data_IF_954551861068
#
_entry.id   IF_954551861068
#
_cell.length_a   1.000
_cell.length_b   1.000
_cell.length_c   1.000
_cell.angle_alpha   90.00
_cell.angle_beta   90.00
_cell.angle_gamma   90.00
#
_symmetry.space_group_name_H-M   'P 1'
#
loop_
_entity.id
_entity.type
_entity.pdbx_description
1 polymer ?
#
# COMPACT_ATOMS: atom_id res chain seq x y z
N UNK A 1 -36.21 -10.57 -70.11
CA UNK A 1 -36.32 -9.04 -70.74
C UNK A 1 -35.74 -8.38 -68.89
N UNK A 2 -34.24 -8.49 -68.59
CA UNK A 2 -34.47 -7.05 -67.45
C UNK A 2 -32.48 -7.20 -67.41
N UNK A 3 -31.92 -6.42 -67.73
CA UNK A 3 -30.08 -5.73 -67.86
C UNK A 3 -30.30 -4.73 -66.22
N UNK A 4 -29.31 -4.86 -65.98
CA UNK A 4 -28.07 -3.65 -65.43
C UNK A 4 -26.92 -3.94 -64.50
N UNK A 5 -26.05 -3.51 -64.06
CA UNK A 5 -25.56 -2.58 -64.82
C UNK A 5 -24.15 -2.48 -64.06
N UNK A 6 -22.82 -2.79 -64.64
CA UNK A 6 -21.56 -2.91 -64.36
C UNK A 6 -21.25 -0.83 -64.05
N UNK A 7 -20.84 -1.25 -62.59
CA UNK A 7 -20.21 -0.35 -61.80
C UNK A 7 -18.81 0.23 -61.94
N UNK A 8 -18.27 0.55 -62.17
CA UNK A 8 -16.60 0.98 -62.39
C UNK A 8 -16.07 2.18 -61.61
N UNK A 9 -15.51 1.46 -59.97
CA UNK A 9 -15.16 2.26 -59.34
C UNK A 9 -13.53 2.41 -60.22
N UNK A 10 -13.39 4.14 -59.69
CA UNK A 10 -12.18 4.80 -60.57
C UNK A 10 -11.22 5.01 -59.26
N UNK A 11 -10.04 4.82 -59.48
CA UNK A 11 -8.54 5.04 -58.26
C UNK A 11 -8.55 6.62 -58.27
N UNK A 12 -8.75 6.66 -57.11
CA UNK A 12 -8.33 8.19 -56.54
C UNK A 12 -7.21 8.14 -55.71
N UNK A 13 -6.38 8.47 -55.93
CA UNK A 13 -5.27 8.32 -55.45
C UNK A 13 -5.74 9.60 -53.53
N UNK A 14 -5.52 9.46 -52.73
CA UNK A 14 -5.38 9.96 -51.36
C UNK A 14 -4.34 10.06 -50.46
N UNK A 15 -3.63 11.42 -50.89
CA UNK A 15 -2.49 11.45 -50.22
C UNK A 15 -2.68 11.45 -48.56
N UNK A 16 -3.02 10.78 -47.72
CA UNK A 16 -2.99 11.39 -46.10
C UNK A 16 -1.98 11.44 -45.53
N UNK A 17 -1.86 12.42 -45.22
CA UNK A 17 -1.35 12.96 -44.39
C UNK A 17 -0.98 12.65 -42.95
N UNK A 18 -0.19 11.56 -41.96
CA UNK A 18 -0.45 11.08 -40.69
C UNK A 18 0.07 12.28 -39.83
N UNK A 19 -0.70 13.04 -39.45
CA UNK A 19 -0.87 13.62 -38.12
C UNK A 19 -0.59 12.66 -37.14
N UNK A 20 0.17 11.48 -36.49
CA UNK A 20 0.26 10.83 -35.33
C UNK A 20 0.60 11.79 -33.90
N UNK A 21 -0.23 12.62 -34.15
CA UNK A 21 -0.48 13.17 -32.51
C UNK A 21 -0.40 12.00 -31.55
N UNK A 22 0.28 10.77 -31.24
CA UNK A 22 0.53 10.24 -30.29
C UNK A 22 0.40 11.01 -28.68
N UNK A 23 -0.89 10.78 -28.32
CA UNK A 23 -0.29 10.88 -26.58
C UNK A 23 0.54 9.33 -26.25
N UNK A 24 1.03 10.05 -25.98
CA UNK A 24 2.07 9.26 -25.33
C UNK A 24 1.54 8.56 -23.38
N UNK A 25 1.78 7.45 -23.07
CA UNK A 25 0.84 7.15 -21.98
C UNK A 25 1.17 7.90 -20.95
N UNK A 26 -0.10 8.32 -20.70
CA UNK A 26 -0.03 9.43 -19.33
C UNK A 26 -0.04 8.49 -18.16
N UNK A 27 0.97 8.77 -17.41
CA UNK A 27 1.46 7.90 -16.88
C UNK A 27 0.39 8.15 -15.15
N UNK A 28 -0.37 7.04 -14.62
CA UNK A 28 -1.54 7.13 -13.73
C UNK A 28 -0.82 7.48 -12.38
N UNK A 29 0.31 7.57 -12.61
CA UNK A 29 1.25 8.62 -10.89
C UNK A 29 0.72 10.13 -11.56
N UNK A 30 0.56 10.50 -12.42
CA UNK A 30 -0.02 11.64 -12.99
C UNK A 30 -1.23 12.86 -12.55
N UNK A 31 -2.16 11.73 -12.34
CA UNK A 31 -3.20 12.31 -11.91
C UNK A 31 -3.25 11.49 -10.17
N UNK A 32 -2.50 11.69 -9.51
CA UNK A 32 -2.33 11.21 -8.10
C UNK A 32 -2.62 12.49 -7.04
N UNK A 33 -3.36 12.78 -6.85
CA UNK A 33 -4.07 14.18 -5.76
C UNK A 33 -2.65 14.36 -4.88
N UNK A 34 -2.26 15.41 -4.64
CA UNK A 34 -1.00 15.76 -3.87
C UNK A 34 0.11 15.58 -3.71
N UNK A 35 0.52 14.74 -5.24
CA UNK A 35 2.04 14.87 -5.47
C UNK A 35 2.32 15.32 -6.55
N UNK A 36 2.43 16.33 -6.21
CA UNK A 36 3.78 17.55 -7.71
C UNK A 36 4.81 17.03 -8.19
N UNK A 37 4.36 15.65 -8.75
CA UNK A 37 5.51 15.23 -9.66
C UNK A 37 5.89 16.46 -10.44
N UNK A 38 7.39 16.88 -10.33
CA UNK A 38 7.58 17.91 -10.78
C UNK A 38 9.10 16.96 -12.15
N UNK A 39 8.55 17.23 -13.26
CA UNK A 39 9.54 16.88 -14.23
C UNK A 39 9.25 15.67 -15.19
N UNK A 40 9.88 15.20 -16.27
CA UNK A 40 9.51 14.09 -17.05
C UNK A 40 10.49 12.72 -16.45
N UNK A 41 9.77 11.67 -16.34
CA UNK A 41 10.41 10.30 -16.28
C UNK A 41 11.25 9.99 -17.35
N UNK A 42 12.80 9.90 -16.30
CA UNK A 42 14.03 9.85 -17.74
C UNK A 42 13.94 8.44 -18.12
N UNK A 43 13.58 7.49 -17.74
CA UNK A 43 13.44 5.82 -18.32
C UNK A 43 12.16 5.78 -17.98
N UNK A 44 10.70 5.35 -18.75
CA UNK A 44 9.38 5.00 -18.02
C UNK A 44 9.62 4.01 -18.24
N UNK A 45 10.35 2.93 -18.63
CA UNK A 45 9.70 1.64 -18.71
C UNK A 45 10.78 0.93 -17.39
N UNK A 46 11.65 1.59 -16.75
CA UNK A 46 12.50 1.49 -16.11
C UNK A 46 11.38 0.76 -14.55
N UNK A 47 11.74 -0.02 -13.79
CA UNK A 47 11.36 -0.46 -12.54
C UNK A 47 11.05 0.30 -11.80
N UNK A 48 9.89 0.79 -10.78
CA UNK A 48 9.64 1.12 -9.95
C UNK A 48 8.92 2.56 -10.05
N UNK A 49 9.33 3.72 -9.42
CA UNK A 49 8.22 4.89 -9.90
C UNK A 49 9.08 6.01 -9.58
N UNK A 50 8.69 7.12 -10.64
CA UNK A 50 9.72 8.08 -10.80
C UNK A 50 8.79 9.20 -10.21
N UNK A 51 9.38 9.92 -8.98
CA UNK A 51 8.76 11.04 -8.11
C UNK A 51 9.09 12.33 -8.54
N UNK A 52 9.64 13.00 -9.50
CA UNK A 52 10.64 14.36 -9.81
C UNK A 52 11.98 14.10 -9.04
N UNK A 53 12.77 15.40 -8.82
CA UNK A 53 14.19 15.39 -8.52
C UNK A 53 13.93 16.01 -7.12
N UNK A 54 13.28 16.12 -6.63
CA UNK A 54 12.80 16.52 -4.88
C UNK A 54 12.65 15.70 -4.35
N UNK A 55 12.66 14.73 -4.69
CA UNK A 55 12.08 13.06 -4.30
C UNK A 55 12.83 12.17 -4.47
N UNK A 56 14.10 12.27 -3.96
CA UNK A 56 15.39 11.51 -4.73
C UNK A 56 15.87 10.92 -3.82
N UNK A 57 16.81 9.93 -3.20
CA UNK A 57 17.33 9.24 -2.33
C UNK A 57 18.56 10.67 -1.57
N UNK A 58 18.99 11.49 -2.50
CA UNK A 58 19.60 12.41 -1.92
C UNK A 58 18.97 13.08 -1.18
N UNK A 59 18.43 13.97 -2.03
CA UNK A 59 17.17 14.87 -1.34
C UNK A 59 16.06 14.18 0.05
N UNK A 60 16.19 12.82 0.10
CA UNK A 60 15.49 12.77 0.97
C UNK A 60 16.57 12.72 2.45
N UNK A 61 17.74 12.46 2.41
CA UNK A 61 18.55 12.54 3.44
C UNK A 61 19.31 13.49 3.78
N UNK A 62 19.59 14.99 3.05
CA UNK A 62 20.41 15.59 2.91
C UNK A 62 20.06 16.59 3.84
N UNK A 63 18.78 16.52 4.72
CA UNK A 63 18.54 17.69 5.33
C UNK A 63 18.53 18.83 4.77
N UNK A 64 18.70 19.36 3.68
CA UNK A 64 17.77 20.83 2.79
C UNK A 64 16.63 20.65 2.86
N UNK A 65 15.66 20.07 3.13
CA UNK A 65 14.01 19.88 3.50
C UNK A 65 13.40 19.92 5.02
N UNK A 66 12.33 20.25 4.88
CA UNK A 66 12.02 20.41 6.34
C UNK A 66 11.30 18.54 6.45
N UNK A 67 12.19 18.25 8.19
CA UNK A 67 11.63 17.55 8.66
C UNK A 67 11.54 17.70 9.93
N UNK A 68 10.05 17.11 10.09
CA UNK A 68 9.74 18.09 11.24
C UNK A 68 9.33 17.29 12.51
N UNK A 69 9.60 15.88 12.33
CA UNK A 69 9.39 14.85 13.32
C UNK A 69 11.23 13.93 13.69
N UNK A 70 11.99 14.91 12.80
CA UNK A 70 13.64 15.10 12.68
C UNK A 70 14.13 13.20 13.06
N UNK A 71 13.58 12.28 12.30
CA UNK A 71 13.76 11.11 12.13
C UNK A 71 14.98 11.07 11.13
N UNK A 72 15.37 12.02 10.38
CA UNK A 72 16.28 12.04 9.10
C UNK A 72 15.63 11.73 7.61
N UNK A 73 14.88 12.07 7.45
CA UNK A 73 13.76 11.35 6.35
C UNK A 73 13.14 12.73 6.09
N UNK A 74 12.95 13.59 4.99
CA UNK A 74 12.47 15.23 4.95
C UNK A 74 10.82 14.63 4.72
N UNK A 75 10.11 15.56 4.93
CA UNK A 75 9.02 15.15 5.40
C UNK A 75 7.88 15.23 3.90
N UNK A 76 8.00 15.71 2.19
CA UNK A 76 8.22 15.93 1.28
C UNK A 76 8.56 14.53 1.01
N UNK A 77 9.15 13.82 1.10
CA UNK A 77 9.65 12.71 0.59
C UNK A 77 8.56 11.30 1.55
N UNK A 78 8.84 11.46 2.73
CA UNK A 78 7.57 10.43 3.55
C UNK A 78 6.58 10.29 2.86
N UNK A 79 5.76 11.82 2.78
CA UNK A 79 4.61 11.78 2.14
C UNK A 79 4.53 11.36 0.63
N UNK A 80 5.03 11.58 -0.03
CA UNK A 80 5.43 11.03 -1.73
C UNK A 80 5.77 9.60 -1.59
N UNK A 81 6.69 9.42 -0.92
CA UNK A 81 6.65 7.46 -0.81
C UNK A 81 5.81 6.61 -0.21
N UNK A 82 4.94 7.59 0.81
CA UNK A 82 4.26 6.88 0.94
C UNK A 82 3.12 6.74 0.52
N UNK A 83 2.69 7.54 -0.11
CA UNK A 83 1.39 7.87 -0.89
C UNK A 83 1.92 7.15 -2.41
N UNK A 84 2.72 6.94 -2.84
CA UNK A 84 3.46 6.01 -4.25
C UNK A 84 3.14 5.03 -4.40
N UNK A 85 3.38 4.06 -3.22
CA UNK A 85 3.67 2.94 -2.79
C UNK A 85 2.65 2.66 -1.74
N UNK A 86 1.46 3.37 -1.43
CA UNK A 86 0.42 2.34 -0.75
C UNK A 86 -0.24 1.22 -1.41
N UNK A 87 -0.29 -0.12 -0.55
CA UNK A 87 -0.14 -1.07 -1.01
C UNK A 87 -2.20 -0.70 -1.73
N UNK A 88 -2.53 -2.02 -2.99
CA UNK A 88 -3.40 -1.69 -3.17
C UNK A 88 -4.52 -3.41 -2.36
N UNK A 89 -5.29 -3.30 -1.82
CA UNK A 89 -5.84 -4.20 -0.96
C UNK A 89 -6.70 -4.93 -2.05
N UNK A 90 -6.74 -6.16 -1.83
CA UNK A 90 -7.98 -7.11 -2.75
C UNK A 90 -8.61 -7.96 -1.75
N UNK A 91 -9.77 -7.42 -1.94
CA UNK A 91 -10.99 -8.28 -1.05
C UNK A 91 -12.18 -8.62 -0.95
N UNK A 92 -12.81 -9.23 -0.35
CA UNK A 92 -14.14 -9.50 -0.56
C UNK A 92 -15.24 -8.27 -0.28
N UNK A 93 -16.30 -7.69 -1.26
CA UNK A 93 -16.72 -6.87 -0.91
C UNK A 93 -17.93 -7.24 0.17
N UNK A 94 -18.13 -8.21 -0.02
CA UNK A 94 -18.80 -8.77 1.12
C UNK A 94 -18.38 -8.94 3.10
N UNK A 95 -16.72 -8.69 2.75
CA UNK A 95 -16.45 -8.37 4.00
C UNK A 95 -16.19 -7.33 4.39
N UNK A 96 -15.61 -7.34 6.24
CA UNK A 96 -15.97 -6.36 6.87
C UNK A 96 -14.22 -5.44 6.89
N UNK A 97 -13.71 -5.53 5.89
CA UNK A 97 -12.66 -5.38 5.71
C UNK A 97 -12.37 -3.28 5.69
N UNK A 98 -13.13 -2.63 6.79
CA UNK A 98 -13.30 -1.23 6.89
C UNK A 98 -12.41 -1.07 7.88
N UNK A 99 -11.31 0.01 8.36
CA UNK A 99 -10.66 0.70 8.64
C UNK A 99 -10.04 2.12 8.56
N UNK A 100 -9.41 2.39 9.56
CA UNK A 100 -8.87 3.71 9.95
C UNK A 100 -7.38 3.65 9.50
N UNK A 101 -6.55 3.35 7.90
CA UNK A 101 -5.33 3.54 8.12
C UNK A 101 -4.64 4.62 8.18
N UNK A 102 -3.37 4.68 8.82
CA UNK A 102 -2.01 5.31 9.32
C UNK A 102 -1.19 4.63 8.48
N UNK A 103 0.02 5.91 8.58
CA UNK A 103 1.25 5.28 8.15
C UNK A 103 2.55 6.10 9.17
N UNK A 104 3.99 5.19 8.82
CA UNK A 104 4.79 5.99 9.45
C UNK A 104 6.02 5.60 8.31
N UNK A 105 7.35 6.39 8.50
CA UNK A 105 8.37 6.26 7.18
C UNK A 105 9.53 6.26 8.20
N UNK A 106 10.30 5.95 7.91
CA UNK A 106 11.79 6.03 8.40
C UNK A 106 13.02 5.13 7.69
N UNK A 107 14.40 6.21 7.81
CA UNK A 107 14.82 6.06 7.02
C UNK A 107 15.82 5.00 7.49
N UNK A 108 15.79 4.03 6.09
CA UNK A 108 17.24 2.65 6.39
C UNK A 108 18.58 3.40 6.00
N UNK A 109 19.01 4.50 5.74
CA UNK A 109 20.32 4.82 4.96
C UNK A 109 20.91 4.39 3.74
N UNK A 110 21.65 4.91 2.97
CA UNK A 110 21.93 4.65 1.44
C UNK A 110 20.71 4.92 0.42
N UNK A 111 19.98 5.93 0.74
CA UNK A 111 18.76 6.22 -0.18
C UNK A 111 17.52 5.13 -0.14
N UNK A 112 17.38 4.19 0.74
CA UNK A 112 16.56 3.51 1.25
C UNK A 112 15.89 3.52 2.95
N UNK A 113 14.37 3.72 2.25
CA UNK A 113 13.06 3.95 3.34
C UNK A 113 12.46 2.77 3.71
N UNK A 114 11.91 2.69 4.56
CA UNK A 114 10.66 1.66 5.54
C UNK A 114 9.38 2.54 5.85
N UNK A 115 8.83 1.95 5.33
CA UNK A 115 7.23 2.77 5.77
C UNK A 115 6.56 1.59 5.93
N UNK A 116 5.72 1.76 6.86
CA UNK A 116 4.73 1.04 7.55
C UNK A 116 3.02 1.75 7.24
N UNK A 117 2.58 0.78 6.55
CA UNK A 117 0.98 0.77 6.98
C UNK A 117 0.67 0.24 7.76
N UNK A 118 -0.49 0.79 9.25
CA UNK A 118 -1.44 0.33 10.02
C UNK A 118 -2.92 0.47 9.33
N UNK A 119 -3.09 -0.93 9.50
CA UNK A 119 -4.69 -0.99 8.97
C UNK A 119 -5.67 -0.27 9.68
N UNK A 120 -5.65 -0.34 11.08
CA UNK A 120 -6.76 -0.04 12.12
C UNK A 120 -8.05 -0.66 11.36
N UNK A 121 -7.95 -1.89 11.13
CA UNK A 121 -9.41 -3.14 10.83
C UNK A 121 -10.12 -2.77 12.10
N UNK A 122 -11.81 -2.51 11.87
CA UNK A 122 -13.05 -2.54 12.39
C UNK A 122 -13.08 -4.13 13.09
N UNK A 123 -12.69 -5.09 12.84
CA UNK A 123 -12.99 -6.26 13.03
C UNK A 123 -12.24 -7.39 12.58
N UNK A 124 -11.92 -8.28 13.22
CA UNK A 124 -11.18 -9.64 12.95
C UNK A 124 -12.69 -10.81 13.28
N UNK A 125 -12.87 -11.18 12.05
CA UNK A 125 -14.23 -12.17 12.49
C UNK A 125 -14.17 -13.92 13.09
N UNK A 126 -12.47 -14.23 12.41
CA UNK A 126 -11.68 -15.33 12.50
C UNK A 126 -12.61 -16.51 11.70
N UNK A 127 -11.89 -17.65 11.39
CA UNK A 127 -12.64 -18.77 10.80
C UNK A 127 -13.91 -19.39 11.46
N UNK A 128 -14.65 -19.30 10.10
CA UNK A 128 -15.95 -20.35 10.52
C UNK A 128 -15.50 -22.41 10.36
N UNK A 129 -14.49 -22.40 9.52
CA UNK A 129 -14.24 -23.74 9.26
C UNK A 129 -13.79 -24.30 10.64
N UNK A 130 -13.61 -23.91 11.81
CA UNK A 130 -13.12 -24.66 12.51
C UNK A 130 -13.63 -25.59 13.41
N UNK A 131 -13.31 -26.81 13.36
CA UNK A 131 -13.70 -28.05 14.09
C UNK A 131 -13.43 -28.12 15.69
N UNK A 132 -11.75 -27.25 15.62
CA UNK A 132 -10.97 -27.28 16.56
C UNK A 132 -11.15 -26.53 17.71
N UNK A 133 -12.34 -26.04 18.07
CA UNK A 133 -12.91 -24.99 18.91
C UNK A 133 -12.47 -23.20 18.81
N UNK A 134 -13.32 -22.69 19.67
CA UNK A 134 -13.23 -21.29 19.74
C UNK A 134 -11.81 -20.64 19.66
N UNK A 135 -10.55 -21.40 20.57
CA UNK A 135 -9.60 -20.88 21.26
C UNK A 135 -8.81 -20.25 19.55
N UNK A 136 -8.85 -21.13 18.97
CA UNK A 136 -7.48 -20.96 17.31
C UNK A 136 -8.51 -20.18 16.46
N UNK A 137 -9.51 -19.70 16.80
CA UNK A 137 -10.59 -19.08 15.50
C UNK A 137 -11.20 -17.98 15.92
N UNK A 138 -10.94 -17.38 17.10
CA UNK A 138 -12.07 -16.57 17.80
C UNK A 138 -11.47 -15.01 16.81
N UNK A 139 -12.47 -14.52 16.45
CA UNK A 139 -12.31 -13.16 16.22
C UNK A 139 -12.35 -12.17 16.71
N UNK A 140 -11.56 -10.72 16.59
CA UNK A 140 -11.56 -9.78 17.33
C UNK A 140 -12.33 -8.45 17.09
N UNK A 141 -13.08 -7.64 17.80
CA UNK A 141 -13.24 -6.12 17.19
C UNK A 141 -11.83 -5.15 17.32
N UNK A 142 -11.50 -4.64 16.19
CA UNK A 142 -10.28 -4.12 15.99
C UNK A 142 -9.06 -5.45 15.68
N UNK A 143 -8.11 -4.86 14.68
CA UNK A 143 -7.02 -5.88 14.57
C UNK A 143 -5.93 -5.19 13.87
N UNK A 144 -4.27 -5.26 14.72
CA UNK A 144 -2.99 -4.56 14.08
C UNK A 144 -2.34 -4.84 13.12
N UNK A 145 -3.21 -5.70 12.20
CA UNK A 145 -2.65 -5.72 10.36
C UNK A 145 -2.05 -4.36 10.04
N UNK A 146 -0.87 -5.54 9.41
CA UNK A 146 0.47 -3.85 8.87
C UNK A 146 0.96 -4.54 7.63
N UNK A 147 1.28 -3.75 6.66
CA UNK A 147 2.36 -3.94 5.88
C UNK A 147 3.25 -2.84 5.49
N UNK A 148 4.77 -3.59 5.56
CA UNK A 148 6.08 -3.16 6.09
C UNK A 148 6.65 -2.90 4.56
N UNK A 149 7.11 -2.10 3.95
CA UNK A 149 7.84 -1.85 2.71
C UNK A 149 8.87 -1.25 2.72
N UNK A 150 10.34 -1.59 2.60
CA UNK A 150 11.46 -1.02 2.04
C UNK A 150 11.65 -1.13 0.58
N UNK A 151 11.60 0.35 0.60
CA UNK A 151 11.56 0.97 -1.12
C UNK A 151 13.04 1.76 -1.17
N UNK A 152 13.54 1.67 -2.08
CA UNK A 152 15.45 1.88 -2.75
C UNK A 152 15.09 2.51 -3.78
N UNK A 153 15.91 3.90 -3.66
CA UNK A 153 16.17 4.95 -4.73
C UNK A 153 17.30 4.15 -5.85
N UNK A 154 16.95 4.20 -7.26
CA UNK A 154 17.78 3.52 -7.81
C UNK A 154 18.33 5.15 -8.83
N UNK A 155 19.91 5.17 -8.54
CA UNK A 155 20.47 6.74 -9.12
C UNK A 155 20.26 6.32 -10.65
N UNK A 156 20.63 5.61 -11.36
CA UNK A 156 20.51 5.46 -13.09
C UNK A 156 19.20 5.44 -13.58
N UNK A 157 18.53 4.77 -12.92
CA UNK A 157 16.67 5.18 -13.85
C UNK A 157 16.18 6.39 -12.94
N UNK A 158 16.04 6.81 -11.67
CA UNK A 158 15.72 8.16 -11.06
C UNK A 158 14.57 7.25 -10.52
N UNK A 159 14.33 6.14 -10.37
CA UNK A 159 12.73 5.85 -9.67
C UNK A 159 13.11 4.82 -8.19
N UNK A 160 12.14 4.90 -7.35
CA UNK A 160 12.00 4.41 -6.26
C UNK A 160 11.49 3.04 -6.30
N UNK A 161 12.34 1.92 -5.61
CA UNK A 161 11.65 1.07 -6.65
C UNK A 161 10.87 -0.15 -4.92
N UNK A 162 10.60 -0.87 -5.19
CA UNK A 162 10.23 -1.77 -3.88
C UNK A 162 10.83 -2.23 -3.64
N UNK A 163 11.33 -2.55 -2.41
CA UNK A 163 12.99 -4.05 -2.23
C UNK A 163 12.47 -5.24 -1.35
N UNK A 164 11.31 -4.90 -0.72
CA UNK A 164 11.34 -5.88 0.38
C UNK A 164 9.45 -5.06 0.60
N UNK A 165 8.78 -6.42 0.72
CA UNK A 165 7.23 -5.98 1.39
C UNK A 165 7.05 -7.23 2.63
N UNK A 166 7.02 -6.43 3.47
CA UNK A 166 6.10 -7.33 4.51
C UNK A 166 5.09 -7.31 4.98
N UNK A 167 4.05 -8.43 4.96
CA UNK A 167 2.50 -8.85 5.40
C UNK A 167 2.86 -9.38 6.74
N UNK A 168 1.74 -8.65 7.72
CA UNK A 168 1.34 -9.56 8.70
C UNK A 168 0.36 -10.43 8.56
N UNK A 169 0.34 -11.74 9.40
CA UNK A 169 -0.65 -12.76 8.70
C UNK A 169 -0.96 -13.63 9.86
N UNK A 170 -1.82 -13.66 10.76
CA UNK A 170 -2.03 -14.38 12.40
C UNK A 170 -1.10 -14.12 13.22
N UNK A 171 -0.38 -12.88 13.53
CA UNK A 171 0.55 -12.62 14.37
C UNK A 171 1.82 -12.77 13.83
N UNK A 172 2.23 -13.32 13.02
CA UNK A 172 3.47 -13.35 12.10
C UNK A 172 3.82 -12.90 10.72
N UNK A 173 4.75 -12.72 10.60
CA UNK A 173 5.07 -11.81 9.40
C UNK A 173 6.10 -12.67 8.47
N UNK A 174 4.66 -12.82 6.95
CA UNK A 174 5.08 -13.14 5.60
C UNK A 174 6.44 -11.97 4.69
N UNK A 175 7.74 -12.42 4.39
CA UNK A 175 8.55 -11.46 4.14
C UNK A 175 8.85 -11.83 2.70
N UNK A 176 8.98 -11.24 1.54
CA UNK A 176 9.12 -11.10 0.29
C UNK A 176 10.03 -9.89 -0.30
N UNK A 177 11.68 -10.73 -0.22
CA UNK A 177 12.63 -9.77 -0.98
C UNK A 177 12.33 -9.95 -2.20
N UNK A 178 13.20 -9.31 -2.89
CA UNK A 178 13.47 -8.57 -4.15
C UNK A 178 15.08 -9.27 -4.59
N UNK A 179 15.20 -10.59 -5.12
CA UNK A 179 16.24 -11.28 -5.47
C UNK A 179 16.76 -10.85 -6.74
N UNK A 180 17.90 -10.27 -6.69
CA UNK A 180 18.51 -10.41 -8.09
C UNK A 180 17.71 -9.92 -9.17
N UNK A 181 17.38 -8.94 -9.04
CA UNK A 181 16.69 -8.12 -10.49
C UNK A 181 15.30 -8.27 -10.55
N UNK A 182 14.88 -9.79 -10.11
CA UNK A 182 13.27 -10.45 -10.19
C UNK A 182 12.40 -9.84 -9.00
N UNK A 183 11.09 -9.23 -9.21
CA UNK A 183 10.45 -9.16 -7.83
C UNK A 183 9.79 -10.66 -8.00
N UNK A 184 10.32 -11.64 -7.26
CA UNK A 184 9.26 -12.82 -7.42
C UNK A 184 7.62 -12.72 -6.84
N UNK A 185 7.05 -13.27 -7.55
CA UNK A 185 5.79 -13.83 -7.45
C UNK A 185 4.80 -12.83 -6.77
N UNK A 186 5.17 -11.38 -6.94
CA UNK A 186 4.26 -10.08 -6.16
C UNK A 186 3.71 -9.81 -7.37
N UNK A 187 2.63 -9.30 -6.71
CA UNK A 187 1.59 -8.42 -8.03
C UNK A 187 1.69 -7.01 -7.84
N UNK A 188 2.20 -6.64 -8.97
CA UNK A 188 2.21 -4.74 -9.48
C UNK A 188 0.84 -4.37 -9.86
N UNK A 189 0.28 -3.68 -9.64
CA UNK A 189 -1.29 -3.73 -10.66
C UNK A 189 -0.94 -2.04 -11.61
N UNK A 190 -0.29 -1.44 -11.17
CA UNK A 190 0.77 -0.89 -12.35
C UNK A 190 1.97 -1.03 -13.28
N UNK A 191 2.74 -1.08 -11.73
CA UNK A 191 4.29 -1.02 -13.06
C UNK A 191 5.27 -2.08 -11.85
N UNK A 192 5.98 -2.94 -12.43
CA UNK A 192 6.21 -3.75 -11.80
C UNK A 192 7.90 -2.70 -10.84
N UNK A 193 7.94 -3.49 -9.66
CA UNK A 193 8.64 -2.40 -8.25
C UNK A 193 8.23 -1.35 -7.93
N UNK A 194 6.40 -1.27 -8.06
CA UNK A 194 5.82 -0.05 -7.49
C UNK A 194 5.45 -0.39 -6.66
N UNK A 195 3.89 -0.47 -6.11
CA UNK A 195 3.38 -0.36 -5.01
C UNK A 195 2.64 -2.02 -4.98
N UNK A 196 2.79 -2.44 -4.02
CA UNK A 196 1.95 -4.12 -4.09
C UNK A 196 0.77 -3.88 -3.94
N UNK A 197 0.09 -5.57 -4.41
CA UNK A 197 -1.18 -5.85 -4.26
C UNK A 197 -1.11 -7.00 -2.90
N UNK A 198 -1.85 -6.38 -1.86
CA UNK A 198 -1.84 -7.54 -1.16
C UNK A 198 -3.35 -8.25 -0.63
N UNK A 199 -3.48 -9.10 -0.65
CA UNK A 199 -4.64 -10.38 -0.61
C UNK A 199 -5.46 -10.10 0.78
N UNK A 200 -5.87 -10.07 1.11
CA UNK A 200 -6.96 -9.92 2.43
C UNK A 200 -7.43 -11.28 2.72
N UNK A 201 -7.21 -12.52 3.41
CA UNK A 201 -8.10 -13.49 3.74
C UNK A 201 -9.49 -13.04 4.28
N UNK A 202 -10.25 -13.56 3.74
CA UNK A 202 -11.77 -13.36 4.36
C UNK A 202 -12.08 -13.51 5.66
N UNK A 203 -12.52 -12.36 6.17
CA UNK A 203 -12.83 -11.99 7.88
C UNK A 203 -11.52 -12.43 8.84
N UNK A 204 -10.41 -12.68 8.46
CA UNK A 204 -9.52 -12.94 8.99
C UNK A 204 -8.54 -11.79 9.20
N UNK A 205 -8.73 -10.88 7.93
CA UNK A 205 -7.69 -10.45 6.94
C UNK A 205 -6.09 -10.49 7.02
N UNK A 206 -5.83 -11.34 7.56
CA UNK A 206 -4.17 -11.58 7.28
C UNK A 206 -3.92 -11.27 5.91
N UNK A 207 -2.83 -10.80 5.12
CA UNK A 207 -2.33 -10.45 4.56
C UNK A 207 -1.27 -11.74 3.71
N UNK A 208 -1.71 -11.36 2.10
CA UNK A 208 -0.61 -12.45 1.63
C UNK A 208 -0.45 -12.04 -0.12
N UNK A 209 0.33 -12.30 -0.62
CA UNK A 209 1.43 -11.58 -1.86
C UNK A 209 0.37 -12.30 -3.17
N UNK A 210 -0.42 -13.54 -2.76
CA UNK A 210 -1.51 -13.98 -3.91
C UNK A 210 -2.75 -14.61 -3.30
N UNK A 211 -3.71 -14.48 -4.19
CA UNK A 211 -4.69 -15.47 -3.73
C UNK A 211 -4.22 -17.31 -3.39
N UNK A 212 -3.35 -17.58 -4.35
CA UNK A 212 -2.87 -18.81 -4.16
C UNK A 212 -2.30 -19.42 -2.33
N UNK A 213 -1.74 -18.24 -2.10
CA UNK A 213 -0.64 -18.58 -1.07
C UNK A 213 -1.81 -18.16 0.45
N UNK A 214 -2.97 -17.31 0.27
CA UNK A 214 -3.61 -17.10 1.15
C UNK A 214 -4.34 -17.84 0.91
N UNK A 215 -5.05 -18.72 0.57
CA UNK A 215 -5.92 -19.87 0.43
C UNK A 215 -4.75 -21.12 1.46
N UNK A 216 -3.38 -21.08 0.96
CA UNK A 216 -2.87 -22.35 1.70
C UNK A 216 -2.81 -21.76 3.11
N UNK A 217 -2.94 -20.31 3.13
CA UNK A 217 -2.36 -19.81 4.68
C UNK A 217 -3.58 -20.26 5.57
N UNK A 218 -2.62 -20.70 7.42
CA UNK A 218 -3.49 -21.09 8.22
C UNK A 218 -3.51 -22.56 8.03
N UNK A 219 -3.08 -23.31 7.18
CA UNK A 219 -3.07 -25.05 7.06
C UNK A 219 -4.03 -24.90 6.04
N UNK A 220 -4.49 -24.17 5.28
CA UNK A 220 -5.75 -23.90 3.90
C UNK A 220 -6.87 -23.71 4.84
N UNK A 221 -6.78 -22.78 6.02
CA UNK A 221 -8.17 -22.24 7.10
C UNK A 221 -8.40 -20.56 6.09
N UNK A 222 -7.77 -20.68 5.88
CA UNK A 222 -7.57 -18.83 5.01
C UNK A 222 -8.20 -19.14 3.48
N UNK A 223 -9.52 -18.08 3.54
CA UNK A 223 -10.06 -17.99 1.85
C UNK A 223 -9.63 -16.62 1.51
N UNK A 224 -9.29 -16.35 0.31
CA UNK A 224 -8.72 -15.26 -0.47
C UNK A 224 -10.17 -15.22 -1.20
N UNK A 225 -11.18 -14.30 -1.51
CA UNK A 225 -12.44 -14.28 -2.34
C UNK A 225 -12.25 -12.68 -3.06
N UNK A 226 -11.06 -12.15 -3.29
CA UNK A 226 -10.89 -10.87 -4.02
C UNK A 226 -12.21 -10.30 -5.12
N UNK A 227 -12.69 -9.28 -5.02
CA UNK A 227 -13.79 -9.03 -6.23
C UNK A 227 -13.42 -7.40 -5.94
N UNK A 228 -12.95 -6.98 -5.09
CA UNK A 228 -12.71 -5.70 -4.56
C UNK A 228 -11.09 -5.15 -4.76
N UNK A 229 -11.32 -4.09 -5.35
CA UNK A 229 -9.34 -3.20 -4.85
C UNK A 229 -9.30 -2.36 -4.50
N UNK A 230 -8.60 -1.80 -3.41
CA UNK A 230 -8.69 -0.48 -3.12
C UNK A 230 -7.25 -0.03 -2.59
N UNK A 231 -7.08 0.91 -2.77
CA UNK A 231 -5.62 1.46 -2.81
C UNK A 231 -5.41 1.70 -0.79
N UNK A 232 -4.73 1.57 0.18
CA UNK A 232 -4.50 1.94 1.42
C UNK A 232 -4.59 4.08 0.78
N UNK A 233 -5.39 4.20 1.79
CA UNK A 233 -5.00 5.65 1.87
C UNK A 233 -3.88 6.44 2.55
N UNK A 234 -2.94 6.88 2.20
CA UNK A 234 -1.88 7.53 2.20
C UNK A 234 -1.42 9.39 2.33
N UNK A 235 -0.92 9.90 3.12
CA UNK A 235 -0.32 11.14 2.86
C UNK A 235 -1.00 11.62 3.85
N UNK A 236 -0.21 13.05 3.77
CA UNK A 236 0.44 13.96 5.32
C UNK A 236 -0.51 14.42 6.26
N UNK A 237 -2.28 13.95 5.93
CA UNK A 237 -2.82 13.83 7.04
C UNK A 237 -2.75 11.98 7.74
N UNK A 238 -2.17 11.60 7.38
CA UNK A 238 -2.69 9.94 7.74
C UNK A 238 -1.21 9.27 8.20
N UNK A 239 -0.17 10.45 8.16
CA UNK A 239 1.29 10.41 8.88
C UNK A 239 0.96 10.44 10.30
N UNK A 240 1.83 9.25 11.64
CA UNK A 240 1.64 9.26 12.56
C UNK A 240 3.24 9.70 13.30
N UNK A 241 4.06 10.40 12.28
CA UNK A 241 5.30 11.08 12.54
C UNK A 241 5.88 9.93 13.04
N UNK A 242 7.13 10.47 13.86
CA UNK A 242 8.08 9.63 14.69
C UNK A 242 8.10 9.44 16.38
N UNK A 243 8.60 8.25 16.68
CA UNK A 243 8.64 8.27 17.90
C UNK A 243 8.83 8.81 18.94
N UNK A 244 9.70 9.62 18.44
CA UNK A 244 10.70 10.54 19.08
C UNK A 244 9.64 11.66 19.47
N UNK A 245 9.17 11.85 18.37
CA UNK A 245 8.50 13.54 17.84
C UNK A 245 7.16 12.89 17.03
N UNK A 246 6.03 12.72 17.43
CA UNK A 246 4.56 13.03 17.32
C UNK A 246 3.45 14.14 18.07
N UNK A 247 2.33 13.84 17.38
CA UNK A 247 1.39 14.61 18.29
C UNK A 247 0.25 14.15 18.56
N UNK A 248 -0.41 13.80 19.69
CA UNK A 248 -1.74 13.14 19.94
C UNK A 248 -3.11 13.05 18.79
N UNK A 249 -3.05 14.05 18.19
CA UNK A 249 -3.67 14.41 17.10
C UNK A 249 -3.25 13.87 15.86
N UNK A 250 -1.77 13.59 15.52
CA UNK A 250 -1.22 12.62 14.83
C UNK A 250 -1.27 11.60 14.72
N UNK A 251 -1.16 10.58 16.02
CA UNK A 251 -0.94 9.38 16.67
C UNK A 251 -2.42 9.08 16.67
N UNK A 252 -3.40 9.28 17.49
CA UNK A 252 -4.56 8.79 18.04
C UNK A 252 -5.68 9.05 17.07
N UNK A 253 -6.19 8.25 16.49
CA UNK A 253 -7.15 8.23 16.06
C UNK A 253 -8.53 7.54 16.40
N UNK A 254 -9.81 8.27 16.47
CA UNK A 254 -11.30 7.61 16.57
C UNK A 254 -11.79 7.01 15.45
N UNK A 255 -12.44 6.34 15.76
CA UNK A 255 -13.14 5.33 14.52
C UNK A 255 -14.37 6.81 13.85
N UNK A 256 -14.09 6.46 12.30
CA UNK A 256 -15.45 7.29 11.84
C UNK A 256 -17.04 6.39 11.82
N UNK A 257 -16.78 5.09 12.59
CA UNK A 257 -18.09 4.13 12.06
C UNK A 257 -18.53 3.72 13.60
N UNK A 258 -17.86 4.04 14.25
CA UNK A 258 -17.81 3.76 15.79
C UNK A 258 -17.89 5.36 16.85
N UNK A 259 -18.61 6.41 15.60
CA UNK A 259 -17.89 7.67 16.21
C UNK A 259 -18.26 7.89 17.60
N UNK A 260 -19.56 7.81 18.15
CA UNK A 260 -20.54 7.35 19.81
C UNK A 260 -18.99 6.55 20.68
N UNK A 261 -17.74 5.87 20.08
CA UNK A 261 -17.16 5.05 21.00
C UNK A 261 -16.41 6.07 21.47
N UNK A 262 -16.19 6.22 22.61
CA UNK A 262 -14.90 7.15 22.99
C UNK A 262 -13.46 6.56 23.21
N UNK A 263 -13.35 5.60 22.06
CA UNK A 263 -12.69 4.59 21.86
C UNK A 263 -11.19 5.61 21.20
N UNK A 264 -9.97 5.60 21.68
CA UNK A 264 -9.36 6.24 20.44
C UNK A 264 -7.82 4.79 20.34
N UNK A 265 -7.28 4.22 19.30
CA UNK A 265 -6.38 3.32 18.94
C UNK A 265 -5.11 4.94 18.89
N UNK A 266 -4.04 4.76 19.72
CA UNK A 266 -2.69 5.06 19.09
C UNK A 266 -1.77 4.25 19.15
N UNK A 267 -1.09 4.42 17.81
CA UNK A 267 0.30 3.58 17.58
C UNK A 267 1.35 3.78 18.30
N UNK A 268 1.56 4.85 18.59
CA UNK A 268 2.81 4.98 19.45
C UNK A 268 2.91 4.37 21.57
N UNK A 269 1.67 4.29 21.67
CA UNK A 269 1.47 3.45 22.68
C UNK A 269 1.87 2.08 23.28
N UNK A 270 1.93 2.16 24.21
CA UNK A 270 2.67 0.57 24.79
C UNK A 270 1.52 -0.23 25.07
N UNK A 271 -0.20 0.51 25.44
CA UNK A 271 -1.27 -0.04 25.54
C UNK A 271 -2.28 -0.93 24.65
N UNK A 272 -2.32 -2.02 24.80
CA UNK A 272 -2.70 -3.26 23.94
C UNK A 272 -4.17 -2.29 23.39
N UNK A 273 -4.48 -2.26 21.79
CA UNK A 273 -6.18 -1.84 21.79
C UNK A 273 -6.68 -2.63 22.30
N UNK A 274 -7.99 -2.36 22.90
CA UNK A 274 -9.13 -2.94 23.42
C UNK A 274 -10.38 -3.16 22.06
N UNK A 275 -9.87 -3.03 20.93
CA UNK A 275 -11.25 -2.51 20.24
C UNK A 275 -11.71 -1.53 19.88
N UNK A 276 -12.40 -1.34 18.76
CA UNK A 276 -13.03 0.24 18.48
C UNK A 276 -14.33 -0.42 19.04
N UNK A 277 -15.28 -1.29 19.88
CA UNK A 277 -16.51 -1.60 20.19
C UNK A 277 -15.93 -2.44 21.77
N UNK A 278 -15.15 -1.64 22.67
CA UNK A 278 -14.52 -1.98 24.54
C UNK A 278 -15.15 -2.50 24.80
N UNK A 279 -15.19 -3.68 24.51
CA UNK A 279 -15.28 -5.38 24.81
C UNK A 279 -14.98 -6.73 24.20
N UNK A 280 -14.02 -6.43 23.54
CA UNK A 280 -13.22 -7.24 22.70
C UNK A 280 -11.88 -7.87 23.20
N UNK A 281 -11.30 -9.49 22.96
CA UNK A 281 -9.96 -9.52 22.94
C UNK A 281 -9.20 -8.45 22.81
N UNK A 282 -7.58 -8.11 23.42
CA UNK A 282 -7.16 -7.04 22.58
C UNK A 282 -6.32 -7.34 21.68
N UNK A 283 -6.34 -6.67 20.77
CA UNK A 283 -5.05 -6.68 19.97
C UNK A 283 -4.00 -6.03 20.31
N UNK A 284 -3.08 -6.39 19.31
CA UNK A 284 -1.67 -5.88 19.58
C UNK A 284 -1.64 -5.18 19.73
N UNK A 285 -0.26 -4.08 20.14
CA UNK A 285 0.08 -2.85 20.10
C UNK A 285 0.98 -2.31 18.93
N UNK A 286 0.40 -1.35 18.17
CA UNK A 286 1.29 -0.88 17.13
C UNK A 286 2.46 -0.72 17.42
N UNK A 287 2.92 -0.14 18.43
CA UNK A 287 4.13 0.08 18.89
C UNK A 287 5.13 -0.67 19.36
N UNK A 288 4.69 -1.98 19.56
CA UNK A 288 5.26 -3.00 19.44
C UNK A 288 5.62 -3.63 17.89
N UNK A 289 4.73 -3.61 17.36
CA UNK A 289 4.82 -4.01 15.78
C UNK A 289 5.90 -2.77 15.03
N UNK A 290 5.40 -1.66 15.20
CA UNK A 290 6.70 -0.60 15.01
C UNK A 290 8.23 -0.68 15.37
N UNK A 291 8.10 -1.36 16.39
CA UNK A 291 9.37 -1.35 17.33
C UNK A 291 10.42 -2.36 16.84
N UNK A 292 9.75 -3.90 16.55
CA UNK A 292 9.83 -4.85 15.76
C UNK A 292 11.15 -4.19 14.33
N UNK A 293 9.95 -3.64 14.02
CA UNK A 293 10.49 -3.13 12.49
C UNK A 293 11.33 -1.74 12.92
N UNK A 294 11.80 -1.63 13.98
CA UNK A 294 12.90 -0.26 14.26
C UNK A 294 12.76 1.39 14.44
N UNK A 295 10.79 1.27 14.06
CA UNK A 295 10.21 2.52 13.64
C UNK A 295 10.40 3.08 15.97
#
# INVERSE_FOLDING_TARGET
>A
MKASTVARCALGAVTALLFACGEGPTDPASQRPGLAITGTDPAPSAPGIFLGTAVSGTACANGSQADTDQDGLADVCENALAAAFAPQLAYAASDRTGREPRWAARPLGAGKVRIAYLLSLYSDDGTYRCSLGRILCGGHYGDSETIVLDVSYNGTSRHWVLHLAIFSAHGVYNVYPRFFSAYPSMNFPDKKGGYPKAFVALRKHALYRSDTECDDGELGLDECKADTYQRIAAGRALGIGSRGRHTEAQDCVQSTVFPSSTVRECYWTVREFGGWQAKSPKAGAYSSILGFFGF
#
